data_IF_365938125507
#
_entry.id   IF_365938125507
#
_cell.length_a   1.000
_cell.length_b   1.000
_cell.length_c   1.000
_cell.angle_alpha   90.00
_cell.angle_beta   90.00
_cell.angle_gamma   90.00
#
_symmetry.space_group_name_H-M   'P 1'
#
loop_
_entity.id
_entity.type
_entity.pdbx_description
1 polymer ?
#
# COMPACT_ATOMS: atom_id res chain seq x y z
N UNK A 1 47.70 -40.30 -9.16
CA UNK A 1 47.45 -38.97 -8.95
C UNK A 1 45.88 -38.53 -8.71
N UNK A 2 45.26 -38.06 -7.78
CA UNK A 2 44.14 -38.00 -8.61
C UNK A 2 43.34 -36.94 -8.45
N UNK A 3 42.77 -36.16 -9.70
CA UNK A 3 42.60 -35.88 -10.70
C UNK A 3 41.27 -35.31 -10.01
N UNK A 4 41.50 -33.67 -9.06
CA UNK A 4 40.71 -33.19 -8.81
C UNK A 4 39.67 -32.54 -9.34
N UNK A 5 38.34 -33.21 -9.41
CA UNK A 5 36.88 -32.90 -10.16
C UNK A 5 36.70 -31.55 -9.89
N UNK A 6 37.16 -30.46 -11.10
CA UNK A 6 36.61 -28.95 -10.76
C UNK A 6 34.92 -28.70 -10.56
N UNK A 7 34.77 -28.48 -9.18
CA UNK A 7 33.20 -28.22 -9.04
C UNK A 7 32.84 -27.51 -9.94
N UNK A 8 32.03 -28.06 -10.95
CA UNK A 8 30.89 -26.83 -11.78
C UNK A 8 30.41 -25.75 -11.20
N UNK A 9 30.58 -24.64 -11.81
CA UNK A 9 30.01 -23.49 -11.04
C UNK A 9 28.65 -23.73 -10.95
N UNK A 10 27.41 -23.32 -10.15
CA UNK A 10 26.21 -23.44 -10.24
C UNK A 10 25.37 -22.13 -10.89
N UNK A 11 25.00 -23.29 -11.81
CA UNK A 11 24.22 -22.00 -12.60
C UNK A 11 23.07 -21.33 -12.16
N UNK A 12 22.66 -20.29 -12.28
CA UNK A 12 22.09 -19.26 -11.86
C UNK A 12 20.33 -19.35 -11.46
N UNK A 13 20.34 -20.61 -12.30
CA UNK A 13 19.04 -21.56 -11.63
C UNK A 13 19.23 -21.67 -10.06
N UNK A 14 19.89 -22.46 -10.51
CA UNK A 14 20.38 -23.39 -9.56
C UNK A 14 20.90 -22.29 -7.82
N UNK A 15 21.21 -21.02 -8.21
CA UNK A 15 21.43 -20.06 -7.17
C UNK A 15 19.83 -19.69 -7.17
N UNK A 16 19.16 -19.09 -7.84
CA UNK A 16 18.03 -18.78 -7.76
C UNK A 16 16.71 -19.42 -6.84
N UNK A 17 17.07 -20.88 -7.15
CA UNK A 17 16.04 -22.14 -6.33
C UNK A 17 16.90 -22.07 -5.29
N UNK A 18 18.03 -21.56 -4.96
CA UNK A 18 18.33 -22.07 -3.01
C UNK A 18 18.22 -20.18 -2.02
N UNK A 19 17.83 -19.21 -3.28
CA UNK A 19 17.57 -18.33 -2.58
C UNK A 19 15.98 -18.14 -2.18
N UNK A 20 15.36 -18.59 -3.69
CA UNK A 20 13.54 -18.85 -2.72
C UNK A 20 13.59 -20.29 -2.07
N UNK A 21 14.43 -21.33 -1.76
CA UNK A 21 14.65 -21.87 -0.40
C UNK A 21 14.67 -21.21 0.60
N UNK A 22 15.62 -20.47 0.85
CA UNK A 22 16.11 -19.53 1.89
C UNK A 22 14.80 -18.22 2.82
N UNK A 23 14.45 -18.05 1.06
CA UNK A 23 13.27 -17.11 1.84
C UNK A 23 12.01 -17.66 2.28
N UNK A 24 11.74 -19.13 1.90
CA UNK A 24 10.40 -19.76 2.02
C UNK A 24 10.61 -19.88 3.81
N UNK A 25 12.04 -20.29 3.91
CA UNK A 25 12.09 -20.58 5.41
C UNK A 25 12.08 -19.92 6.45
N UNK A 26 12.55 -18.45 6.06
CA UNK A 26 12.66 -17.69 6.53
C UNK A 26 11.11 -16.98 6.75
N UNK A 27 10.45 -16.75 5.43
CA UNK A 27 9.11 -16.16 5.56
C UNK A 27 7.93 -16.67 5.20
N UNK A 28 7.99 -18.01 4.92
CA UNK A 28 6.84 -19.18 4.99
C UNK A 28 5.80 -19.72 5.78
N UNK A 29 6.22 -19.00 6.98
CA UNK A 29 5.48 -19.30 8.42
C UNK A 29 5.45 -18.15 9.23
N UNK A 30 4.98 -16.96 8.86
CA UNK A 30 4.43 -15.86 9.35
C UNK A 30 3.47 -15.82 9.96
N UNK A 31 3.16 -15.59 11.52
CA UNK A 31 2.19 -15.50 12.32
C UNK A 31 1.54 -13.70 11.54
N UNK A 32 0.50 -14.29 11.48
CA UNK A 32 -0.47 -13.11 10.26
C UNK A 32 -0.86 -11.81 11.26
N UNK A 33 -1.04 -12.33 12.79
CA UNK A 33 -1.38 -11.62 13.77
C UNK A 33 -0.05 -10.35 14.21
N UNK A 34 1.10 -11.26 13.34
CA UNK A 34 2.29 -9.94 13.87
C UNK A 34 2.17 -8.80 12.26
N UNK A 35 1.86 -7.47 12.01
CA UNK A 35 1.98 -6.75 10.89
C UNK A 35 3.24 -6.46 10.53
N UNK A 36 4.25 -6.79 10.86
CA UNK A 36 5.52 -6.33 11.08
C UNK A 36 6.51 -7.39 10.00
N UNK A 37 6.50 -8.67 10.93
CA UNK A 37 6.41 -9.78 10.32
C UNK A 37 6.00 -9.73 9.11
N UNK A 38 4.61 -9.79 9.32
CA UNK A 38 4.08 -9.94 7.70
C UNK A 38 4.43 -8.97 6.33
N UNK A 39 4.45 -7.76 6.68
CA UNK A 39 5.20 -6.61 5.98
C UNK A 39 6.29 -6.57 5.50
N UNK A 40 7.33 -7.23 6.46
CA UNK A 40 8.54 -7.83 5.96
C UNK A 40 9.11 -9.38 5.27
N UNK A 41 7.75 -10.04 5.40
CA UNK A 41 7.93 -11.22 4.67
C UNK A 41 7.53 -11.32 3.22
N UNK A 42 6.11 -10.30 3.04
CA UNK A 42 5.71 -10.00 1.96
C UNK A 42 6.88 -9.24 0.93
N UNK A 43 7.58 -8.32 1.58
CA UNK A 43 8.53 -7.48 0.95
C UNK A 43 9.83 -8.40 0.53
N UNK A 44 10.38 -9.25 1.44
CA UNK A 44 10.84 -10.21 1.33
C UNK A 44 10.71 -11.08 -0.15
N UNK A 45 9.64 -11.97 0.00
CA UNK A 45 8.96 -12.10 -1.01
C UNK A 45 8.87 -12.20 -2.81
N UNK A 46 8.39 -10.40 -2.61
CA UNK A 46 8.44 -9.81 -4.01
C UNK A 46 9.67 -9.67 -4.51
N UNK A 47 10.88 -9.57 -3.64
CA UNK A 47 12.02 -9.06 -3.99
C UNK A 47 12.85 -10.73 -4.39
N UNK A 48 12.77 -11.40 -3.78
CA UNK A 48 12.86 -13.28 -4.40
C UNK A 48 12.15 -13.93 -5.70
N UNK A 49 11.03 -13.33 -5.79
CA UNK A 49 10.02 -13.53 -6.65
C UNK A 49 11.02 -12.86 -8.18
N UNK A 50 11.21 -11.29 -7.62
CA UNK A 50 12.02 -10.58 -8.54
C UNK A 50 13.04 -11.05 -9.25
N UNK A 51 14.36 -11.48 -8.16
CA UNK A 51 15.16 -12.28 -8.74
C UNK A 51 15.12 -13.52 -9.47
N UNK A 52 13.92 -14.23 -9.00
CA UNK A 52 13.81 -15.61 -9.86
C UNK A 52 13.29 -15.36 -11.54
N UNK A 53 12.28 -14.72 -11.38
CA UNK A 53 11.85 -14.13 -12.84
C UNK A 53 12.99 -13.57 -13.63
N UNK A 54 14.20 -12.47 -13.06
CA UNK A 54 15.05 -12.14 -13.67
C UNK A 54 16.30 -13.10 -14.41
N UNK A 55 15.98 -14.34 -13.60
CA UNK A 55 17.37 -15.61 -13.68
C UNK A 55 16.40 -16.17 -14.89
N UNK A 56 15.02 -16.30 -15.55
CA UNK A 56 14.92 -17.58 -16.01
C UNK A 56 14.16 -16.11 -17.03
N UNK A 57 14.75 -14.96 -17.09
CA UNK A 57 14.28 -14.45 -18.24
C UNK A 57 13.15 -13.59 -18.64
N UNK A 58 12.02 -13.76 -17.76
CA UNK A 58 10.19 -13.87 -17.32
C UNK A 58 10.23 -12.31 -16.52
N UNK A 59 11.06 -11.40 -16.23
CA UNK A 59 11.17 -10.23 -15.60
C UNK A 59 9.73 -9.45 -16.15
N UNK A 60 8.40 -9.07 -16.05
CA UNK A 60 7.75 -7.83 -16.63
C UNK A 60 8.83 -6.51 -16.38
N UNK A 61 9.62 -6.48 -17.17
CA UNK A 61 10.14 -4.99 -17.28
C UNK A 61 8.59 -4.01 -17.23
N UNK A 62 8.27 -3.41 -16.14
CA UNK A 62 7.65 -2.58 -15.73
C UNK A 62 7.91 -1.27 -16.46
N UNK A 63 7.04 -0.94 -18.01
CA UNK A 63 7.46 0.00 -18.33
C UNK A 63 8.19 1.39 -17.59
N UNK A 64 9.49 1.54 -17.36
CA UNK A 64 10.13 2.71 -16.02
C UNK A 64 9.31 4.64 -16.91
N UNK A 65 8.30 4.51 -17.90
CA UNK A 65 8.00 5.60 -18.15
C UNK A 65 7.10 5.87 -18.53
N UNK A 66 5.89 5.88 -18.04
CA UNK A 66 4.76 6.65 -17.75
C UNK A 66 4.07 7.90 -19.38
N UNK A 67 5.72 8.10 -19.78
CA UNK A 67 6.00 9.29 -21.11
C UNK A 67 6.16 8.36 -22.32
N UNK A 68 6.16 6.95 -22.34
CA UNK A 68 5.67 6.53 -23.52
C UNK A 68 4.50 5.90 -24.07
N UNK A 69 3.53 5.73 -22.65
CA UNK A 69 2.25 5.64 -23.17
C UNK A 69 1.35 6.91 -23.35
N UNK A 70 2.10 8.11 -23.92
CA UNK A 70 1.14 9.63 -24.29
C UNK A 70 1.62 9.17 -25.38
N UNK A 71 2.15 9.12 -25.98
CA UNK A 71 2.46 8.77 -27.89
C UNK A 71 1.74 8.24 -28.50
N UNK A 72 0.73 7.55 -27.88
CA UNK A 72 0.06 6.84 -28.90
C UNK A 72 -1.66 6.97 -28.21
N UNK A 73 -1.72 8.37 -28.40
CA UNK A 73 -2.88 9.44 -27.48
C UNK A 73 -3.50 10.35 -28.47
N UNK A 74 -2.86 10.57 -29.65
CA UNK A 74 -3.31 11.90 -30.42
C UNK A 74 -4.43 11.30 -31.44
N UNK A 75 -5.67 11.06 -30.70
CA UNK A 75 -6.98 11.02 -31.57
C UNK A 75 -7.34 12.75 -31.20
N UNK A 76 -8.40 13.51 -31.80
CA UNK A 76 -8.95 15.16 -31.63
C UNK A 76 -9.84 14.39 -31.23
N UNK A 77 -10.65 14.64 -30.20
CA UNK A 77 -12.04 14.96 -29.48
C UNK A 77 -12.36 15.80 -29.41
N UNK A 78 -13.31 16.81 -29.93
CA UNK A 78 -13.77 17.78 -30.28
C UNK A 78 -14.56 18.30 -29.26
N UNK A 79 -14.49 19.38 -28.58
CA UNK A 79 -15.50 20.25 -28.70
C UNK A 79 -17.08 19.64 -28.16
N UNK A 80 -17.13 19.50 -26.69
CA UNK A 80 -18.08 19.39 -26.43
C UNK A 80 -18.25 20.41 -24.97
N UNK A 81 -18.97 21.28 -25.21
CA UNK A 81 -19.26 22.01 -23.82
C UNK A 81 -19.93 21.21 -22.35
N UNK A 82 -19.24 20.65 -21.85
CA UNK A 82 -19.11 20.04 -20.91
C UNK A 82 -19.54 20.84 -19.58
N UNK A 83 -20.76 21.16 -19.05
CA UNK A 83 -20.56 21.31 -17.46
C UNK A 83 -20.08 21.25 -16.71
N UNK A 84 -19.72 22.49 -15.78
CA UNK A 84 -18.93 22.16 -14.82
C UNK A 84 -19.47 21.19 -13.59
N UNK A 85 -19.27 19.98 -13.74
CA UNK A 85 -19.84 18.95 -12.46
C UNK A 85 -18.70 18.82 -11.03
N UNK A 86 -19.44 19.26 -10.25
CA UNK A 86 -17.67 19.33 -9.20
C UNK A 86 -17.46 18.07 -9.08
N UNK A 87 -16.17 18.02 -8.87
CA UNK A 87 -15.44 16.82 -9.05
C UNK A 87 -15.55 16.10 -8.02
N UNK A 88 -16.10 14.78 -8.63
CA UNK A 88 -16.32 13.34 -8.16
C UNK A 88 -15.83 13.75 -6.40
N UNK A 89 -16.66 13.26 -5.46
CA UNK A 89 -16.63 13.50 -4.36
C UNK A 89 -15.10 12.22 -4.07
N UNK A 90 -14.06 12.19 -3.38
CA UNK A 90 -13.16 11.17 -3.03
C UNK A 90 -14.03 9.77 -2.46
N UNK A 91 -13.77 8.83 -3.50
CA UNK A 91 -14.28 7.70 -3.13
C UNK A 91 -14.03 7.21 -1.30
N UNK A 92 -12.67 7.40 -0.48
CA UNK A 92 -12.61 7.37 0.55
C UNK A 92 -13.30 8.35 1.36
N UNK A 93 -13.70 9.33 0.90
CA UNK A 93 -14.43 10.23 1.87
C UNK A 93 -15.53 9.68 2.75
N UNK A 94 -16.14 9.70 3.95
CA UNK A 94 -17.08 9.38 3.88
C UNK A 94 -18.40 10.26 3.72
N UNK A 95 -19.40 10.27 3.32
CA UNK A 95 -20.38 10.89 2.75
C UNK A 95 -20.75 12.06 3.70
N UNK A 96 -20.44 12.00 4.91
CA UNK A 96 -20.69 13.30 6.01
C UNK A 96 -19.48 14.07 5.94
N UNK A 97 -18.35 13.53 5.76
CA UNK A 97 -17.09 14.19 5.15
C UNK A 97 -17.12 15.65 4.95
N UNK A 98 -17.27 17.38 5.58
CA UNK A 98 -17.47 17.96 4.00
C UNK A 98 -16.31 18.36 3.24
N UNK A 99 -14.97 18.05 4.10
CA UNK A 99 -13.45 18.50 3.65
C UNK A 99 -13.74 18.11 2.21
N UNK A 100 -12.40 18.94 1.56
CA UNK A 100 -12.46 18.68 0.02
C UNK A 100 -10.98 17.51 0.35
N UNK A 101 -11.06 17.39 -0.48
CA UNK A 101 -9.54 16.45 -1.39
C UNK A 101 -8.31 17.21 -0.98
N UNK A 102 -6.93 16.80 -0.65
CA UNK A 102 -5.78 17.11 -0.89
C UNK A 102 -5.13 16.21 -1.75
N UNK A 103 -5.14 16.85 -2.91
CA UNK A 103 -4.09 16.09 -3.74
C UNK A 103 -4.79 14.84 -4.30
N UNK A 104 -4.03 14.20 -5.52
CA UNK A 104 -4.85 12.65 -6.10
C UNK A 104 -5.12 11.73 -5.13
N UNK A 105 -5.45 10.84 -5.72
CA UNK A 105 -6.77 9.47 -5.68
C UNK A 105 -4.68 8.21 -5.72
N UNK A 106 -3.92 8.26 -4.43
CA UNK A 106 -2.93 7.69 -3.95
C UNK A 106 -2.81 6.05 -3.32
N UNK A 107 -4.13 6.24 -2.15
CA UNK A 107 -4.18 4.59 -1.53
C UNK A 107 -5.16 3.92 -1.31
N UNK A 108 -5.21 2.68 -1.11
CA UNK A 108 -6.25 1.95 -1.05
C UNK A 108 -6.23 1.73 0.68
N UNK A 109 -7.71 2.07 1.25
CA UNK A 109 -7.55 1.82 2.43
C UNK A 109 -8.76 0.86 2.83
N UNK A 110 -8.26 -0.58 3.60
CA UNK A 110 -9.24 -2.02 3.89
C UNK A 110 -9.65 -1.68 4.95
N UNK A 111 -10.81 -2.58 5.09
CA UNK A 111 -11.34 -2.76 6.68
C UNK A 111 -10.91 -3.88 7.34
N UNK A 112 -11.19 -4.83 8.12
CA UNK A 112 -11.24 -5.92 8.56
C UNK A 112 -11.62 -7.19 7.69
N UNK A 113 -13.06 -6.87 6.73
CA UNK A 113 -13.58 -7.83 5.86
C UNK A 113 -12.38 -7.45 4.50
N UNK A 114 -11.62 -6.48 4.21
CA UNK A 114 -11.08 -6.40 3.29
C UNK A 114 -11.88 -5.85 1.91
N UNK A 115 -12.90 -4.93 2.31
CA UNK A 115 -13.87 -4.31 1.68
C UNK A 115 -12.71 -3.18 1.63
N UNK A 116 -12.55 -2.23 0.51
CA UNK A 116 -11.60 -1.07 0.18
C UNK A 116 -12.51 -0.16 -0.33
N UNK A 117 -11.65 1.12 0.24
CA UNK A 117 -12.01 2.41 -0.63
C UNK A 117 -10.40 3.27 -1.19
N UNK A 118 -10.82 3.60 -2.25
CA UNK A 118 -9.06 4.63 -2.88
C UNK A 118 -9.44 5.79 -2.32
N UNK A 119 -8.58 6.61 -2.10
CA UNK A 119 -8.45 7.53 -1.20
C UNK A 119 -7.31 8.50 -1.42
N UNK A 120 -7.04 10.06 -1.55
CA UNK A 120 -6.42 10.63 -1.51
C UNK A 120 -5.58 10.51 0.56
N UNK A 121 -4.21 11.25 0.60
CA UNK A 121 -3.47 11.04 1.43
C UNK A 121 -5.01 11.67 2.68
N UNK A 122 -5.39 12.77 2.15
CA UNK A 122 -6.40 13.73 3.45
C UNK A 122 -7.55 12.38 3.80
N UNK A 123 -8.08 11.94 2.89
CA UNK A 123 -9.78 10.90 2.97
C UNK A 123 -9.10 9.89 3.54
N UNK A 124 -7.81 9.59 3.25
CA UNK A 124 -7.70 7.87 3.53
C UNK A 124 -7.03 8.07 4.87
N UNK A 125 -6.41 9.23 5.36
CA UNK A 125 -6.21 9.11 6.48
C UNK A 125 -7.19 9.13 7.58
N UNK A 126 -8.64 9.90 7.32
CA UNK A 126 -9.77 9.75 8.09
C UNK A 126 -10.18 8.66 7.79
N UNK A 127 -10.47 8.04 6.98
CA UNK A 127 -11.13 6.73 7.14
C UNK A 127 -10.51 5.91 8.00
N UNK A 128 -9.28 5.58 7.79
CA UNK A 128 -8.52 4.49 8.17
C UNK A 128 -8.47 4.93 9.67
N UNK A 129 -8.64 6.39 10.00
CA UNK A 129 -9.06 6.33 11.48
C UNK A 129 -10.17 6.04 12.52
N UNK A 130 -10.80 5.90 11.26
CA UNK A 130 -12.44 5.27 11.35
C UNK A 130 -12.99 4.22 11.64
N UNK A 131 -12.06 3.20 11.08
CA UNK A 131 -12.15 1.86 10.81
C UNK A 131 -11.42 0.81 11.97
N UNK A 132 -12.00 -0.09 12.54
CA UNK A 132 -11.18 -0.72 13.30
C UNK A 132 -10.71 -1.72 12.45
N UNK A 133 -9.12 -2.19 13.04
CA UNK A 133 -8.40 -2.93 12.37
C UNK A 133 -8.24 -2.45 10.56
N UNK A 134 -8.45 -1.20 10.32
CA UNK A 134 -8.33 -0.78 9.05
C UNK A 134 -6.91 -0.81 8.74
N UNK A 135 -6.49 -1.23 7.04
CA UNK A 135 -5.24 -1.27 6.43
C UNK A 135 -5.15 0.16 5.84
N UNK A 136 -3.82 -0.18 5.14
CA UNK A 136 -3.48 1.29 4.24
C UNK A 136 -2.68 0.64 3.18
N UNK A 137 -2.90 0.80 1.53
CA UNK A 137 -1.78 0.40 0.69
C UNK A 137 -1.87 1.50 -0.12
N UNK A 138 -0.59 1.83 -0.47
CA UNK A 138 -0.04 2.85 -1.50
C UNK A 138 -0.79 2.05 -2.85
N UNK A 139 -1.49 2.90 -4.08
CA UNK A 139 -1.14 2.85 -5.32
C UNK A 139 -0.37 2.84 -5.75
N UNK A 140 -0.06 1.50 -7.08
CA UNK A 140 1.34 1.37 -8.18
C UNK A 140 1.98 2.86 -8.04
N UNK A 141 0.92 3.57 -8.66
CA UNK A 141 1.69 4.57 -9.35
C UNK A 141 1.76 6.06 -8.38
N UNK A 142 1.40 5.16 -6.87
CA UNK A 142 1.25 6.71 -6.06
C UNK A 142 2.81 7.08 -5.61
N UNK A 143 2.99 8.24 -4.77
CA UNK A 143 4.48 8.67 -4.91
C UNK A 143 4.94 7.88 -3.58
N UNK A 144 5.91 7.80 -3.41
CA UNK A 144 6.86 6.59 -2.79
C UNK A 144 6.48 7.27 -0.93
N UNK A 145 6.17 6.08 -0.30
CA UNK A 145 5.65 6.73 1.29
C UNK A 145 4.20 7.01 1.48
N UNK A 146 3.45 7.21 0.40
CA UNK A 146 2.31 7.62 0.97
C UNK A 146 1.11 6.92 1.77
N UNK A 147 1.61 5.40 1.56
CA UNK A 147 0.65 4.38 3.10
C UNK A 147 1.43 4.94 3.98
N UNK A 148 2.86 5.25 4.00
CA UNK A 148 3.09 5.57 5.52
C UNK A 148 2.85 6.81 6.02
N UNK A 149 2.89 7.92 5.39
CA UNK A 149 2.23 9.30 5.29
C UNK A 149 0.78 9.26 5.83
N UNK A 150 0.05 8.38 4.95
CA UNK A 150 -1.63 7.84 5.69
C UNK A 150 -1.54 7.42 6.90
N UNK A 151 -0.76 6.18 6.81
CA UNK A 151 -1.09 5.58 8.48
C UNK A 151 -0.48 6.35 9.70
N UNK A 152 0.44 7.46 9.29
CA UNK A 152 0.76 8.55 10.69
C UNK A 152 -0.26 9.37 10.74
N UNK A 153 -0.79 9.60 9.52
CA UNK A 153 -1.72 11.24 9.88
C UNK A 153 -2.58 10.46 10.68
N UNK A 154 -3.33 9.07 10.14
CA UNK A 154 -4.37 8.60 10.82
C UNK A 154 -4.48 8.39 12.40
N UNK A 155 -2.76 8.19 12.94
CA UNK A 155 -2.71 7.55 14.21
C UNK A 155 -2.51 9.13 15.33
N UNK A 156 -3.18 10.63 14.43
CA UNK A 156 -3.60 11.57 14.97
C UNK A 156 -4.26 12.09 15.28
N UNK A 157 -5.36 11.07 14.12
CA UNK A 157 -6.53 11.70 14.05
C UNK A 157 -7.80 10.78 15.04
N UNK A 158 -8.72 11.84 15.28
CA UNK A 158 -9.76 10.96 15.94
C UNK A 158 -10.59 10.12 15.15
N UNK A 159 -11.06 9.18 15.76
CA UNK A 159 -12.88 8.61 14.51
C UNK A 159 -13.72 9.54 14.24
N UNK A 160 -13.92 9.41 12.86
CA UNK A 160 -15.67 10.16 12.70
C UNK A 160 -15.10 11.52 12.77
N UNK A 161 -14.27 12.18 12.23
CA UNK A 161 -13.44 13.59 12.36
C UNK A 161 -14.55 14.34 12.14
N UNK A 162 -15.65 13.78 10.83
CA UNK A 162 -16.46 15.06 10.60
C UNK A 162 -17.87 15.30 11.73
N UNK A 163 -17.59 14.09 13.11
CA UNK A 163 -18.59 14.24 13.61
C UNK A 163 -18.77 15.18 14.85
N UNK A 164 -19.64 16.45 15.08
CA UNK A 164 -19.30 17.23 16.75
C UNK A 164 -20.47 16.72 17.23
N UNK A 165 -19.17 16.65 18.51
CA UNK A 165 -20.07 15.89 19.55
C UNK A 165 -18.92 15.73 20.70
N UNK A 166 -19.95 15.61 22.15
CA UNK A 166 -18.71 15.71 23.37
C UNK A 166 -17.71 14.14 23.49
N UNK A 167 -16.70 13.53 23.61
CA UNK A 167 -15.77 12.75 23.78
C UNK A 167 -15.68 12.46 24.91
N UNK A 168 -16.71 11.45 25.33
CA UNK A 168 -16.62 10.95 26.59
C UNK A 168 -16.34 9.51 26.37
N UNK A 169 -15.81 8.19 25.63
CA UNK A 169 -15.44 7.52 25.60
C UNK A 169 -14.28 6.97 25.13
N UNK A 170 -13.35 5.95 24.94
CA UNK A 170 -12.40 5.79 24.75
C UNK A 170 -12.20 5.62 23.45
N UNK A 171 -13.40 5.00 22.75
CA UNK A 171 -13.71 4.90 20.91
C UNK A 171 -13.58 6.15 20.62
N UNK A 172 -13.55 7.06 21.03
CA UNK A 172 -13.61 8.50 20.18
C UNK A 172 -12.29 8.98 20.34
N UNK A 173 -11.27 8.54 20.93
CA UNK A 173 -9.92 9.44 20.95
C UNK A 173 -9.19 8.57 19.79
N UNK A 174 -8.09 9.61 19.50
CA UNK A 174 -7.26 9.16 18.48
C UNK A 174 -6.19 8.02 19.20
N UNK A 175 -5.51 6.95 18.31
CA UNK A 175 -4.92 5.73 19.02
C UNK A 175 -3.49 6.55 19.59
N UNK A 176 -3.16 8.18 19.65
CA UNK A 176 -2.13 8.82 19.99
C UNK A 176 -2.47 9.18 21.26
N UNK A 177 -3.72 9.52 22.00
CA UNK A 177 -3.96 10.04 23.00
C UNK A 177 -4.54 8.69 23.47
N UNK A 178 -5.02 7.56 23.36
CA UNK A 178 -5.11 6.41 23.90
C UNK A 178 -3.96 6.00 24.46
N UNK A 179 -2.25 5.97 23.52
CA UNK A 179 -1.23 5.84 24.25
C UNK A 179 -0.75 6.96 25.09
N UNK A 180 -1.16 7.79 24.95
CA UNK A 180 -0.78 9.01 26.10
C UNK A 180 -1.46 9.07 27.08
N UNK A 181 -2.56 8.21 27.34
CA UNK A 181 -3.21 7.59 28.21
C UNK A 181 -2.71 6.30 29.10
N UNK A 182 -1.63 5.25 28.34
CA UNK A 182 -0.75 4.56 28.64
C UNK A 182 -1.79 3.05 28.45
N UNK A 183 -2.88 3.28 27.99
CA UNK A 183 -3.90 2.57 27.37
C UNK A 183 -2.89 1.29 26.16
N UNK A 184 -3.05 -0.24 25.90
CA UNK A 184 -2.57 -0.43 24.86
C UNK A 184 -4.01 -0.14 23.96
N UNK A 185 -3.52 0.09 22.88
CA UNK A 185 -4.16 0.09 21.69
C UNK A 185 -5.14 -0.99 21.05
#
# INVERSE_FOLDING_TARGET
MPTSNPLSEPSDLAVAVRVGQKMLARYGAVDSGDIFAYAQAHGGLTEALRILLRAVGAEVTQPRNLADLRERSDEPTGDFLGSQEAPPRCPAAHPEDPTPCVGPVVVTVLDAANAGADGCEHHGARLLASLDRGRVYALPDAPEGAAIRVFKAADTIRPFPWVDGPRTRDEQLSRTETRARGERP
#
